data_IF_402314323992
#
_entry.id   IF_402314323992
#
_cell.length_a   1.000
_cell.length_b   1.000
_cell.length_c   1.000
_cell.angle_alpha   90.00
_cell.angle_beta   90.00
_cell.angle_gamma   90.00
#
_symmetry.space_group_name_H-M   'P 1'
#
loop_
_entity.id
_entity.type
_entity.pdbx_description
1 polymer ?
#
# COMPACT_ATOMS: atom_id res chain seq x y z
N UNK A 1 12.27 7.10 23.19
CA UNK A 1 11.08 6.19 22.87
C UNK A 1 10.38 6.58 21.45
N UNK A 2 9.88 5.47 20.67
CA UNK A 2 9.74 5.02 19.47
C UNK A 2 8.58 6.26 19.19
N UNK A 3 8.94 7.33 17.85
CA UNK A 3 8.17 7.69 17.11
C UNK A 3 6.78 7.13 17.03
N UNK A 4 5.71 8.14 17.12
CA UNK A 4 4.54 7.30 17.15
C UNK A 4 4.32 7.31 15.47
N UNK A 5 3.85 6.38 15.12
CA UNK A 5 3.28 5.61 13.73
C UNK A 5 2.76 7.12 12.68
N UNK A 6 1.89 8.14 13.43
CA UNK A 6 1.35 9.18 13.07
C UNK A 6 2.23 10.52 12.75
N UNK A 7 3.03 10.22 13.88
CA UNK A 7 4.07 11.82 13.37
C UNK A 7 5.16 11.27 12.34
N UNK A 8 5.33 9.68 12.34
CA UNK A 8 6.44 9.31 11.16
C UNK A 8 5.63 9.76 9.50
N UNK A 9 4.17 9.55 9.79
CA UNK A 9 3.22 9.67 8.62
C UNK A 9 3.39 11.10 7.98
N UNK A 10 3.08 11.90 9.41
CA UNK A 10 3.20 13.41 9.18
C UNK A 10 4.31 14.06 8.54
N UNK A 11 5.75 13.50 9.31
CA UNK A 11 6.69 13.47 8.45
C UNK A 11 6.90 13.58 7.12
N UNK A 12 6.85 12.21 6.79
CA UNK A 12 6.69 11.81 5.21
C UNK A 12 5.44 12.77 4.11
N UNK A 13 4.61 13.19 4.88
CA UNK A 13 3.86 14.06 3.96
C UNK A 13 4.07 15.61 4.20
N UNK A 14 4.96 15.88 4.74
CA UNK A 14 5.44 17.74 4.63
C UNK A 14 6.44 17.37 3.50
N UNK A 15 7.60 16.09 3.54
CA UNK A 15 8.48 15.81 2.68
C UNK A 15 8.06 15.88 1.67
N UNK A 16 6.92 15.16 1.09
CA UNK A 16 6.14 15.12 -0.36
C UNK A 16 5.26 16.47 -0.45
N UNK A 17 4.68 16.65 0.40
CA UNK A 17 4.50 17.94 -0.26
C UNK A 17 5.10 19.24 -0.70
N UNK A 18 6.11 19.66 -0.04
CA UNK A 18 7.44 20.38 -0.29
C UNK A 18 8.33 20.24 -1.46
N UNK A 19 8.22 18.50 -2.00
CA UNK A 19 8.80 17.89 -3.51
C UNK A 19 7.98 18.30 -4.33
N UNK A 20 6.18 18.57 -3.95
CA UNK A 20 5.63 17.97 -5.17
C UNK A 20 4.60 19.30 -5.67
N UNK A 21 4.46 19.92 -4.24
CA UNK A 21 3.13 20.47 -4.08
C UNK A 21 1.56 20.24 -4.34
N UNK A 22 1.84 18.71 -4.25
CA UNK A 22 0.53 18.15 -4.60
C UNK A 22 -0.86 18.48 -3.28
N UNK A 23 -1.63 18.05 -3.71
CA UNK A 23 -3.06 18.33 -2.45
C UNK A 23 -2.29 17.11 -1.53
N UNK A 24 -2.70 17.83 -0.24
CA UNK A 24 -2.46 16.46 0.64
C UNK A 24 -4.14 16.03 1.43
N UNK A 25 -4.81 14.95 1.27
CA UNK A 25 -5.84 14.52 1.99
C UNK A 25 -5.65 13.54 3.21
N UNK A 26 -6.19 13.98 4.36
CA UNK A 26 -5.95 13.39 5.47
C UNK A 26 -7.20 12.39 5.52
N UNK A 27 -7.54 11.04 4.99
CA UNK A 27 -8.54 10.27 4.87
C UNK A 27 -8.50 9.27 6.82
N UNK A 28 -9.48 8.38 7.05
CA UNK A 28 -10.08 7.67 7.61
C UNK A 28 -10.21 6.76 6.78
N UNK A 29 -9.69 5.42 7.33
CA UNK A 29 -10.03 4.51 6.62
C UNK A 29 -11.27 2.91 7.27
N UNK A 30 -11.99 2.79 6.43
CA UNK A 30 -13.14 2.53 7.21
C UNK A 30 -13.18 1.22 7.59
N UNK A 31 -14.44 0.34 8.05
CA UNK A 31 -14.77 -1.34 7.90
C UNK A 31 -15.63 -1.29 7.42
N UNK A 32 -16.19 -3.25 7.46
CA UNK A 32 -17.21 -3.91 7.72
C UNK A 32 -18.56 -2.89 7.83
N UNK A 33 -19.08 -2.63 6.49
CA UNK A 33 -20.64 -1.83 6.62
C UNK A 33 -20.68 -0.01 6.51
N UNK A 34 -19.19 0.44 6.69
CA UNK A 34 -18.84 1.50 6.53
C UNK A 34 -17.09 1.83 5.75
N UNK A 35 -17.06 1.29 4.69
CA UNK A 35 -16.04 1.09 4.02
C UNK A 35 -15.90 2.65 3.12
N UNK A 36 -14.87 3.67 3.43
CA UNK A 36 -14.45 4.80 2.92
C UNK A 36 -14.67 4.64 1.35
N UNK A 37 -15.42 5.35 1.06
CA UNK A 37 -15.74 5.10 -0.83
C UNK A 37 -15.08 5.85 -1.03
N UNK A 38 -13.96 6.96 -0.83
CA UNK A 38 -12.71 7.56 -1.41
C UNK A 38 -11.93 6.97 -2.06
N UNK A 39 -11.98 6.09 -1.11
CA UNK A 39 -10.27 5.12 -0.71
C UNK A 39 -10.82 3.34 -1.83
N UNK A 40 -11.95 3.66 -2.15
CA UNK A 40 -12.45 2.58 -3.31
C UNK A 40 -12.35 2.43 -4.44
N UNK A 41 -12.18 1.54 -5.31
CA UNK A 41 -12.90 1.45 -6.90
C UNK A 41 -14.36 1.47 -6.92
N UNK A 42 -14.93 1.88 -7.80
CA UNK A 42 -16.05 1.70 -8.26
C UNK A 42 -16.32 1.20 -9.40
N UNK A 43 -17.80 0.67 -9.79
CA UNK A 43 -17.62 0.13 -10.88
C UNK A 43 -18.45 1.63 -12.14
N UNK A 44 -17.69 1.86 -13.33
CA UNK A 44 -18.06 3.33 -14.00
C UNK A 44 -17.81 3.03 -15.00
N UNK A 45 -18.52 2.83 -16.25
CA UNK A 45 -18.88 2.67 -17.83
C UNK A 45 -18.38 1.28 -17.81
N UNK A 46 -18.52 0.24 -17.39
CA UNK A 46 -17.74 -1.04 -17.31
C UNK A 46 -16.41 -1.32 -16.70
N UNK A 47 -15.81 -0.71 -16.34
CA UNK A 47 -14.52 -0.59 -15.83
C UNK A 47 -14.58 -0.42 -14.23
N UNK A 48 -13.53 -0.54 -13.18
CA UNK A 48 -13.40 -0.35 -11.79
C UNK A 48 -12.42 0.22 -11.89
N UNK A 49 -12.90 1.60 -12.18
CA UNK A 49 -11.99 2.89 -11.62
C UNK A 49 -11.68 3.48 -10.06
N UNK A 50 -10.46 4.14 -9.91
CA UNK A 50 -10.94 4.88 -8.65
C UNK A 50 -11.60 5.23 -8.20
N UNK A 51 -11.87 5.60 -7.39
CA UNK A 51 -12.61 6.97 -6.41
C UNK A 51 -12.15 7.88 -5.82
N UNK A 52 -10.40 7.60 -6.12
CA UNK A 52 -9.29 8.79 -5.25
C UNK A 52 -8.98 9.38 -6.44
N UNK A 53 -8.71 10.99 -5.98
CA UNK A 53 -8.27 11.91 -7.34
C UNK A 53 -6.72 11.14 -7.65
N UNK A 54 -6.23 11.67 -8.68
CA UNK A 54 -4.71 11.50 -9.26
C UNK A 54 -4.20 13.15 -8.91
N UNK A 55 -2.73 12.87 -8.79
CA UNK A 55 -1.95 14.15 -8.52
C UNK A 55 -1.93 14.17 -6.48
N UNK A 56 -2.10 13.60 -6.11
CA UNK A 56 -2.78 13.41 -4.83
C UNK A 56 -2.17 13.10 -3.66
N UNK A 57 -1.45 13.53 -2.48
CA UNK A 57 -0.96 12.86 -1.43
C UNK A 57 -2.06 11.97 -0.27
N UNK A 58 -2.54 11.02 -0.33
CA UNK A 58 -2.97 10.34 1.29
C UNK A 58 -2.73 10.26 2.34
N UNK A 59 -2.64 10.75 3.30
CA UNK A 59 -2.89 10.05 4.85
C UNK A 59 -3.46 9.70 5.12
N UNK A 60 -3.64 8.02 5.01
CA UNK A 60 -4.71 7.39 5.66
C UNK A 60 -4.53 6.87 7.19
N UNK A 61 -5.70 6.99 7.79
CA UNK A 61 -5.39 6.61 8.96
C UNK A 61 -6.29 5.42 9.17
N UNK A 62 -6.14 4.34 9.93
CA UNK A 62 -6.88 3.23 10.10
C UNK A 62 -6.80 2.98 11.64
N UNK A 63 -7.75 3.55 12.01
CA UNK A 63 -8.26 3.58 13.60
C UNK A 63 -8.41 2.19 14.19
N UNK A 64 -8.68 1.07 13.62
CA UNK A 64 -8.55 0.02 14.00
C UNK A 64 -7.54 -0.68 14.18
N UNK A 65 -6.54 -0.52 13.81
CA UNK A 65 -5.65 -0.93 13.72
C UNK A 65 -4.48 0.20 14.36
N UNK A 66 -4.85 1.28 14.43
CA UNK A 66 -4.26 2.87 15.02
C UNK A 66 -3.04 2.75 14.53
N UNK A 67 -2.94 2.76 12.59
CA UNK A 67 -2.02 2.76 11.71
C UNK A 67 -2.15 3.88 10.92
N UNK A 68 -0.82 4.55 10.05
CA UNK A 68 -1.23 5.58 9.45
C UNK A 68 -0.97 5.18 8.50
N UNK A 69 -0.59 5.63 6.83
CA UNK A 69 0.43 4.96 5.75
C UNK A 69 0.03 6.01 4.76
N UNK A 70 1.30 6.26 3.96
CA UNK A 70 0.94 7.80 3.25
C UNK A 70 1.07 7.16 1.50
N UNK A 71 0.01 7.48 1.28
CA UNK A 71 0.07 7.37 -0.62
C UNK A 71 0.11 7.92 -1.40
N UNK A 72 0.86 8.02 -2.70
CA UNK A 72 0.78 9.28 -3.35
C UNK A 72 0.19 8.54 -4.71
N UNK A 73 -1.05 9.47 -5.80
CA UNK A 73 -1.05 9.25 -7.15
C UNK A 73 -0.61 9.88 -8.23
N UNK A 74 -0.34 9.62 -9.38
CA UNK A 74 0.02 9.96 -10.49
C UNK A 74 -0.81 10.51 -11.17
N UNK A 75 -0.56 11.31 -12.39
CA UNK A 75 -2.00 11.78 -13.23
C UNK A 75 -2.85 11.69 -13.39
N UNK A 76 -2.95 9.76 -13.69
CA UNK A 76 -3.43 9.31 -14.01
C UNK A 76 -4.44 8.46 -12.94
N UNK A 77 -4.24 9.06 -11.68
CA UNK A 77 -4.69 7.95 -10.33
C UNK A 77 -4.31 6.68 -9.73
N UNK A 78 -2.85 6.58 -10.51
CA UNK A 78 -2.29 5.35 -10.08
C UNK A 78 -1.28 5.42 -8.82
N UNK A 79 -1.62 4.48 -8.00
CA UNK A 79 -0.12 4.81 -6.66
C UNK A 79 0.60 4.78 -7.26
N UNK A 80 1.93 5.65 -7.27
CA UNK A 80 3.06 5.96 -7.52
C UNK A 80 4.28 5.44 -6.08
N UNK A 81 3.39 5.66 -4.84
CA UNK A 81 4.21 5.70 -3.82
C UNK A 81 3.26 5.23 -2.65
N UNK A 82 3.73 4.22 -1.67
CA UNK A 82 3.21 3.42 -0.76
C UNK A 82 4.55 3.95 0.49
N UNK A 83 4.33 4.89 1.78
CA UNK A 83 4.92 4.88 2.86
C UNK A 83 4.84 4.92 4.26
N UNK A 84 5.27 4.12 5.01
CA UNK A 84 5.04 4.77 6.58
C UNK A 84 5.98 3.08 6.93
N UNK A 85 5.83 3.70 8.30
CA UNK A 85 5.88 2.79 9.70
C UNK A 85 5.19 1.68 9.79
N UNK A 86 5.66 0.15 9.99
CA UNK A 86 5.05 -0.75 10.06
C UNK A 86 4.59 -0.88 10.98
N UNK A 87 3.47 -1.12 11.91
CA UNK A 87 2.73 -1.48 12.98
C UNK A 87 2.11 -3.33 12.93
N UNK A 88 2.78 -3.67 14.25
CA UNK A 88 1.91 -5.58 14.08
C UNK A 88 0.72 -5.23 14.68
N UNK A 89 -0.20 -4.85 13.60
CA UNK A 89 -2.11 -5.01 13.97
C UNK A 89 -2.12 -5.29 13.60
N UNK A 90 -3.25 -6.33 13.36
CA UNK A 90 -4.53 -6.65 12.20
C UNK A 90 -5.19 -6.09 12.36
N UNK A 91 -5.66 -5.40 10.93
CA UNK A 91 -6.71 -5.23 10.00
C UNK A 91 -7.52 -5.58 9.18
N UNK A 92 -9.06 -5.27 8.51
CA UNK A 92 -10.03 -6.00 7.67
C UNK A 92 -9.87 -5.94 6.78
N UNK A 93 -9.73 -7.26 6.23
CA UNK A 93 -9.38 -7.40 4.70
C UNK A 93 -11.10 -6.99 3.61
N UNK A 94 -11.19 -6.14 2.82
CA UNK A 94 -12.12 -6.12 1.70
C UNK A 94 -12.22 -7.01 0.68
N UNK A 95 -12.70 -8.06 0.55
CA UNK A 95 -12.82 -9.32 -0.56
C UNK A 95 -13.07 -8.25 -1.78
N UNK A 96 -14.27 -7.35 -1.94
CA UNK A 96 -14.72 -7.07 -3.02
C UNK A 96 -13.74 -6.11 -3.51
N UNK A 97 -12.79 -5.35 -3.29
CA UNK A 97 -12.09 -4.29 -3.13
C UNK A 97 -11.22 -5.44 -3.81
N UNK A 98 -10.03 -6.23 -3.03
CA UNK A 98 -9.09 -7.18 -3.64
C UNK A 98 -9.83 -7.73 -4.85
N UNK A 99 -10.99 -7.94 -5.19
CA UNK A 99 -11.26 -8.62 -6.92
C UNK A 99 -11.14 -7.71 -7.45
N UNK A 100 -11.65 -6.50 -7.54
CA UNK A 100 -11.56 -5.18 -8.46
C UNK A 100 -10.40 -4.89 -8.72
N UNK A 101 -9.29 -5.19 -7.81
CA UNK A 101 -7.77 -4.79 -7.99
C UNK A 101 -6.99 -5.34 -8.40
N UNK A 102 -7.69 -6.51 -8.73
CA UNK A 102 -6.74 -7.86 -9.40
C UNK A 102 -7.52 -8.52 -10.76
N UNK A 103 -7.87 -9.81 -11.78
CA UNK A 103 -8.51 -9.69 -12.45
C UNK A 103 -9.82 -10.03 -12.16
N UNK A 104 -10.05 -10.51 -10.86
CA UNK A 104 -11.85 -11.25 -10.41
C UNK A 104 -12.99 -10.84 -11.28
N UNK A 105 -13.06 -11.77 -11.71
CA UNK A 105 -14.55 -12.14 -12.90
C UNK A 105 -14.17 -11.48 -14.11
N UNK A 106 -13.01 -11.35 -14.65
CA UNK A 106 -12.56 -10.48 -16.04
C UNK A 106 -12.75 -9.53 -16.05
N UNK A 107 -13.47 -8.62 -15.01
CA UNK A 107 -13.32 -7.01 -14.78
C UNK A 107 -12.43 -6.14 -14.27
N UNK A 108 -11.32 -6.52 -13.10
CA UNK A 108 -10.69 -5.70 -12.33
C UNK A 108 -9.58 -5.40 -13.37
N UNK A 109 -8.75 -4.32 -12.91
CA UNK A 109 -8.00 -3.53 -14.14
C UNK A 109 -6.46 -4.38 -14.00
N UNK A 110 -6.37 -5.58 -13.27
CA UNK A 110 -5.23 -6.30 -13.56
C UNK A 110 -5.59 -7.25 -14.58
N UNK A 111 -4.19 -7.97 -15.30
CA UNK A 111 -4.31 -9.02 -16.06
C UNK A 111 -4.79 -10.22 -15.90
N UNK A 112 -5.24 -11.36 -16.66
CA UNK A 112 -5.35 -12.82 -15.65
C UNK A 112 -4.26 -13.65 -14.90
N UNK A 113 -4.79 -13.89 -13.77
CA UNK A 113 -3.80 -14.02 -13.14
C UNK A 113 -3.11 -13.15 -11.92
N UNK A 114 -3.63 -11.76 -11.88
CA UNK A 114 -3.28 -10.97 -11.53
C UNK A 114 -4.41 -11.10 -10.00
N UNK A 115 -4.08 -11.16 -8.92
CA UNK A 115 -4.53 -10.69 -7.47
C UNK A 115 -4.73 -9.56 -7.21
N UNK A 116 -5.74 -9.06 -6.23
CA UNK A 116 -5.13 -7.76 -5.13
C UNK A 116 -4.28 -7.86 -4.55
N UNK A 117 -3.12 -7.23 -4.45
CA UNK A 117 -2.40 -7.65 -3.86
C UNK A 117 -2.57 -6.15 -2.91
N UNK A 118 -1.91 -6.82 -1.20
CA UNK A 118 -1.54 -5.13 -0.90
C UNK A 118 -0.22 -4.98 -0.66
N UNK A 119 -0.53 -3.16 -0.91
CA UNK A 119 1.00 -2.51 -0.49
C UNK A 119 1.57 -2.99 0.91
N UNK A 120 0.21 -3.00 1.69
CA UNK A 120 0.53 -2.73 3.05
C UNK A 120 -0.21 -4.04 3.43
N UNK A 121 0.00 -4.99 3.88
CA UNK A 121 -0.70 -6.60 4.61
C UNK A 121 -1.31 -6.15 6.14
N UNK A 122 -3.07 -6.34 5.66
CA UNK A 122 -3.53 -6.37 6.74
C UNK A 122 -3.05 -6.77 8.06
N UNK A 123 -1.70 -7.68 8.00
CA UNK A 123 -1.15 -7.86 9.43
C UNK A 123 -0.49 -6.91 10.01
N UNK A 124 -0.56 -5.22 8.96
CA UNK A 124 0.63 -4.02 9.44
C UNK A 124 -0.70 -3.30 9.60
N UNK A 125 -1.74 -3.87 9.72
CA UNK A 125 -2.79 -2.68 10.27
C UNK A 125 -3.26 -1.90 8.10
N UNK A 126 -2.67 -2.18 7.18
CA UNK A 126 -3.16 -1.62 6.49
C UNK A 126 -4.62 -1.80 5.69
N UNK A 127 -4.81 -0.46 5.05
CA UNK A 127 -6.36 -0.43 4.81
C UNK A 127 -6.65 -1.46 4.06
N UNK A 128 -7.98 -2.22 3.99
CA UNK A 128 -8.78 -3.10 3.49
C UNK A 128 -9.48 -2.72 1.84
N UNK A 129 -9.34 -1.03 1.81
CA UNK A 129 -9.60 -0.15 0.63
C UNK A 129 -8.94 -0.04 -0.57
N UNK A 130 -9.37 -0.21 -1.82
CA UNK A 130 -8.73 0.04 -2.81
C UNK A 130 -7.43 0.75 -2.99
N UNK A 131 -7.58 1.70 -2.78
CA UNK A 131 -6.07 2.30 -2.29
C UNK A 131 -4.49 1.57 -2.01
N UNK A 132 -4.93 1.16 -1.03
CA UNK A 132 -3.90 -0.22 -0.84
C UNK A 132 -3.67 -1.52 -1.37
N UNK A 133 -4.19 -1.52 -2.46
CA UNK A 133 -4.27 -2.85 -3.61
C UNK A 133 -4.16 -2.46 -5.03
N UNK A 134 -3.03 -3.29 -5.62
CA UNK A 134 -2.86 -2.77 -7.31
C UNK A 134 -3.00 -4.56 -7.65
N UNK A 135 -3.09 -4.56 -8.87
CA UNK A 135 -2.77 -5.86 -9.41
C UNK A 135 -1.35 -6.17 -9.50
N UNK A 136 -1.65 -7.76 -8.84
CA UNK A 136 -0.41 -8.29 -8.44
C UNK A 136 -0.19 -9.87 -8.83
N UNK A 137 0.73 -9.96 -9.85
CA UNK A 137 0.57 -11.30 -10.27
C UNK A 137 0.75 -12.08 -9.13
N UNK A 138 -0.15 -13.30 -8.83
CA UNK A 138 -0.13 -14.20 -8.08
C UNK A 138 1.18 -14.72 -7.58
N UNK A 139 2.11 -15.56 -8.54
CA UNK A 139 3.33 -15.39 -8.53
C UNK A 139 4.09 -14.87 -7.60
N UNK A 140 3.62 -13.73 -7.33
CA UNK A 140 4.34 -12.59 -6.33
C UNK A 140 3.61 -11.95 -4.92
N UNK A 141 2.53 -12.30 -4.73
CA UNK A 141 1.60 -11.94 -4.04
C UNK A 141 1.06 -13.74 -3.07
N UNK A 142 1.08 -14.54 -3.36
CA UNK A 142 0.60 -15.42 -2.83
C UNK A 142 1.27 -16.43 -1.70
N UNK A 143 0.90 -17.22 -0.92
CA UNK A 143 1.73 -17.60 0.48
C UNK A 143 2.39 -18.16 -0.17
N UNK A 144 3.41 -18.79 0.92
CA UNK A 144 4.83 -19.96 0.62
C UNK A 144 5.84 -19.25 -0.07
N UNK A 145 6.33 -20.11 -1.16
CA UNK A 145 7.74 -19.51 -1.64
C UNK A 145 7.99 -18.70 -2.10
N UNK A 146 6.81 -17.52 -2.23
CA UNK A 146 6.64 -16.05 -3.06
C UNK A 146 7.24 -15.28 -2.50
N UNK A 147 8.23 -14.38 -3.12
CA UNK A 147 9.00 -13.60 -2.59
C UNK A 147 8.70 -12.08 -1.48
N UNK A 148 7.54 -11.68 -2.23
CA UNK A 148 6.43 -10.60 -1.29
C UNK A 148 6.38 -10.81 -0.06
N UNK A 149 5.48 -12.25 0.23
CA UNK A 149 5.35 -12.50 1.24
C UNK A 149 6.39 -12.97 2.44
N UNK A 150 7.49 -13.52 1.70
CA UNK A 150 9.00 -13.94 2.52
C UNK A 150 9.19 -12.74 3.02
N UNK A 151 9.49 -11.32 2.28
CA UNK A 151 9.49 -10.11 2.70
C UNK A 151 8.89 -9.68 4.05
N UNK A 152 7.09 -9.71 3.99
CA UNK A 152 5.96 -9.52 4.69
C UNK A 152 6.27 -10.09 6.04
N UNK A 153 6.88 -11.49 5.83
CA UNK A 153 7.28 -12.52 6.92
C UNK A 153 8.60 -12.10 7.83
N UNK A 154 9.16 -11.64 7.09
CA UNK A 154 10.70 -10.80 7.79
C UNK A 154 10.41 -9.56 8.52
N UNK A 155 9.47 -8.63 7.89
CA UNK A 155 9.13 -7.38 8.45
C UNK A 155 8.60 -7.97 9.86
N UNK A 156 7.60 -8.82 9.59
CA UNK A 156 6.77 -8.83 10.81
C UNK A 156 8.01 -10.11 11.90
N UNK A 157 8.86 -10.61 11.64
CA UNK A 157 9.56 -11.22 12.52
C UNK A 157 10.41 -9.76 12.87
N UNK A 158 11.10 -8.71 12.55
CA UNK A 158 12.10 -7.78 13.29
C UNK A 158 10.72 -7.05 13.87
N UNK A 159 9.47 -6.93 13.68
CA UNK A 159 8.38 -6.17 14.25
C UNK A 159 8.41 -7.13 15.96
N UNK A 160 8.33 -7.81 15.78
CA UNK A 160 7.97 -8.86 16.91
C UNK A 160 9.45 -9.03 17.50
N UNK A 161 10.68 -8.66 16.96
CA UNK A 161 11.99 -8.67 18.01
C UNK A 161 11.91 -7.60 18.23
N UNK A 162 10.92 -6.47 18.63
CA UNK A 162 11.08 -5.12 18.95
C UNK A 162 11.82 -4.19 18.16
N UNK A 163 12.17 -4.57 16.69
CA UNK A 163 12.77 -3.94 15.94
C UNK A 163 11.51 -2.63 15.32
N UNK A 164 12.08 -1.71 14.70
CA UNK A 164 11.56 -0.26 14.10
C UNK A 164 11.54 -0.62 13.03
N UNK A 165 10.37 -1.05 11.58
CA UNK A 165 10.47 -0.99 10.16
C UNK A 165 10.07 0.05 9.51
N UNK A 166 10.45 0.47 8.83
CA UNK A 166 9.86 1.87 7.93
C UNK A 166 10.09 1.27 6.45
N UNK A 167 9.03 1.40 5.68
CA UNK A 167 8.92 0.83 4.17
C UNK A 167 8.41 1.53 2.97
N UNK A 168 9.13 1.89 1.90
CA UNK A 168 8.41 2.63 0.83
C UNK A 168 8.68 1.55 0.01
N UNK A 169 7.31 1.91 -0.44
CA UNK A 169 6.91 0.98 -2.00
C UNK A 169 6.74 2.08 -3.23
N UNK A 170 7.56 1.62 -4.73
CA UNK A 170 7.17 2.43 -5.80
C UNK A 170 6.84 1.39 -6.92
N UNK A 171 5.64 1.35 -7.07
CA UNK A 171 5.07 0.44 -7.98
C UNK A 171 5.60 1.64 -9.19
N UNK A 172 5.96 0.72 -9.95
CA UNK A 172 6.30 1.22 -11.24
C UNK A 172 5.44 1.04 -12.62
N UNK A 173 5.21 1.55 -13.70
CA UNK A 173 3.90 1.44 -14.58
C UNK A 173 4.71 1.42 -16.07
N UNK A 174 4.54 0.13 -17.28
CA UNK A 174 4.03 0.90 -18.46
C UNK A 174 4.07 2.21 -18.67
N UNK A 175 4.44 2.53 -20.11
CA UNK A 175 3.52 3.82 -20.72
C UNK A 175 1.90 3.51 -21.25
N UNK A 176 1.57 4.74 -20.85
CA UNK A 176 0.10 4.55 -20.94
C UNK A 176 -0.60 4.68 -20.01
N UNK A 177 -2.03 4.69 -20.15
CA UNK A 177 -3.45 4.40 -18.95
C UNK A 177 -2.71 3.73 -18.20
N UNK A 178 -2.56 2.46 -18.42
CA UNK A 178 -2.94 0.86 -17.60
C UNK A 178 -2.24 1.58 -16.02
N UNK A 179 -3.22 0.34 -15.13
CA UNK A 179 -3.43 0.50 -13.99
C UNK A 179 -2.25 -0.56 -13.37
N UNK A 180 -2.07 -1.19 -14.03
CA UNK A 180 -0.98 -2.57 -13.50
C UNK A 180 0.27 -2.30 -13.48
N UNK A 181 0.61 -2.31 -12.71
CA UNK A 181 2.50 -1.62 -12.43
C UNK A 181 3.33 -3.18 -13.31
N UNK A 182 4.49 -2.91 -13.41
CA UNK A 182 5.17 -3.69 -13.90
C UNK A 182 6.58 -3.74 -12.88
N UNK A 183 6.83 -3.25 -12.02
CA UNK A 183 7.95 -3.69 -11.02
C UNK A 183 7.27 -3.44 -9.90
N UNK A 184 7.78 -3.38 -8.58
CA UNK A 184 7.74 -2.87 -6.97
C UNK A 184 8.87 -2.67 -6.64
N UNK A 185 9.48 -0.89 -6.89
CA UNK A 185 10.96 -0.95 -6.21
C UNK A 185 10.40 -0.66 -4.47
N UNK A 186 10.99 -1.71 -4.12
CA UNK A 186 10.87 -1.72 -2.12
C UNK A 186 11.81 -1.06 -1.55
N UNK A 187 12.23 -0.28 -0.44
CA UNK A 187 13.03 0.04 0.28
C UNK A 187 12.57 -0.07 1.66
N UNK A 188 12.94 -0.50 2.63
CA UNK A 188 13.00 -0.63 3.90
C UNK A 188 14.25 -0.29 4.69
N UNK A 189 14.15 0.50 5.97
CA UNK A 189 15.33 0.45 7.18
C UNK A 189 14.68 -0.14 8.46
N UNK A 190 15.46 -1.29 9.04
CA UNK A 190 15.14 -1.87 10.31
C UNK A 190 16.12 -0.97 10.76
N UNK A 191 15.65 -0.70 12.00
CA UNK A 191 16.01 0.01 12.83
C UNK A 191 16.07 -0.58 14.00
N UNK A 192 17.10 -1.18 14.93
CA UNK A 192 17.29 -1.95 15.96
C UNK A 192 17.04 -1.25 17.80
N UNK A 193 16.60 -2.07 18.28
CA UNK A 193 16.71 -1.69 19.79
C UNK A 193 17.84 -0.83 20.47
N UNK A 194 19.04 -0.65 19.70
CA UNK A 194 20.19 0.01 20.24
C UNK A 194 20.37 1.50 19.12
N UNK A 195 19.41 1.42 18.44
CA UNK A 195 19.23 2.63 17.08
C UNK A 195 20.14 2.50 16.07
N UNK A 196 20.62 1.43 15.48
CA UNK A 196 21.27 0.83 14.82
C UNK A 196 20.27 1.02 13.52
N UNK A 197 20.54 1.23 12.37
CA UNK A 197 19.75 1.08 11.23
C UNK A 197 20.43 0.38 10.16
N UNK A 198 19.45 -0.23 9.23
CA UNK A 198 20.20 -0.49 8.32
C UNK A 198 18.87 -0.35 6.48
N UNK A 199 19.13 -0.46 5.62
CA UNK A 199 18.74 0.12 4.59
C UNK A 199 18.69 -0.62 3.54
N UNK A 200 17.20 -1.72 3.11
CA UNK A 200 17.66 -2.63 2.25
C UNK A 200 16.70 -2.62 0.88
N UNK A 201 17.28 -2.69 -0.19
CA UNK A 201 16.52 -2.26 -1.28
C UNK A 201 15.86 -3.40 -1.73
N UNK A 202 14.73 -4.06 -2.74
CA UNK A 202 14.33 -5.04 -3.34
C UNK A 202 13.23 -4.57 -4.23
N UNK A 203 13.84 -5.32 -5.59
CA UNK A 203 12.40 -5.06 -6.81
C UNK A 203 12.35 -6.81 -7.23
N UNK A 204 10.97 -5.69 -7.34
CA UNK A 204 10.01 -7.63 -7.46
C UNK A 204 9.39 -7.02 -9.13
N UNK A 205 9.57 -8.08 -9.82
CA UNK A 205 9.01 -7.84 -11.17
C UNK A 205 7.41 -8.67 -11.11
N UNK A 206 6.50 -7.93 -11.74
CA UNK A 206 5.05 -8.24 -11.92
C UNK A 206 4.75 -8.97 -13.22
N UNK A 207 5.25 -10.61 -13.12
CA UNK A 207 4.84 -11.35 -14.60
C UNK A 207 3.84 -11.62 -14.57
#
# INVERSE_FOLDING_TARGET
MARSNTKVARAIVRRLRAMTHREVRVVQAGGPRNWTRELNRSRRRGTNSANWRPETIYQVHNGRANSTYVYMTDAHGRVVRAEGQLVLRSSVRHGTQQGRAGYGAGRGVGNSGDEGGHLFGTQFGGAGEGLNMLPQSAQLNSQGRREWYRMEQMWAQELRAGNEVHVKILPTYPRGPGDRPNLYIVEYTITDKNGRSRTIPRVFENN
#
